data_IF_622837422232
#
_entry.id   IF_622837422232
#
_cell.length_a   1.000
_cell.length_b   1.000
_cell.length_c   1.000
_cell.angle_alpha   90.00
_cell.angle_beta   90.00
_cell.angle_gamma   90.00
#
_symmetry.space_group_name_H-M   'P 1'
#
loop_
_entity.id
_entity.type
_entity.pdbx_description
1 polymer ?
#
# COMPACT_ATOMS: atom_id res chain seq x y z
N UNK A 1 55.67 -35.69 -31.40
CA UNK A 1 56.77 -34.68 -31.85
C UNK A 1 56.38 -33.73 -31.22
N UNK A 2 57.38 -33.57 -29.88
CA UNK A 2 57.37 -32.68 -29.05
C UNK A 2 57.89 -31.59 -29.21
N UNK A 3 57.03 -30.60 -29.74
CA UNK A 3 58.26 -29.04 -29.62
C UNK A 3 58.16 -28.71 -28.19
N UNK A 4 59.64 -28.49 -28.06
CA UNK A 4 59.63 -27.82 -26.39
C UNK A 4 59.58 -26.46 -26.94
N UNK A 5 58.89 -25.88 -25.75
CA UNK A 5 58.98 -24.53 -25.57
C UNK A 5 60.90 -23.79 -25.43
N UNK A 6 60.74 -22.76 -26.67
CA UNK A 6 62.03 -21.95 -25.83
C UNK A 6 61.85 -21.47 -24.04
N UNK A 7 62.84 -21.31 -23.78
CA UNK A 7 62.70 -20.56 -22.22
C UNK A 7 62.04 -19.35 -21.93
N UNK A 8 62.38 -18.25 -22.87
CA UNK A 8 61.07 -17.08 -23.09
C UNK A 8 59.87 -17.25 -23.00
N UNK A 9 58.88 -18.29 -24.08
CA UNK A 9 58.10 -18.23 -24.00
C UNK A 9 57.36 -18.99 -22.76
N UNK A 10 58.23 -19.82 -21.94
CA UNK A 10 58.11 -20.52 -20.58
C UNK A 10 57.68 -19.21 -19.31
N UNK A 11 58.28 -18.42 -19.77
CA UNK A 11 58.89 -17.41 -19.11
C UNK A 11 57.00 -16.40 -19.04
N UNK A 12 56.73 -16.26 -20.63
CA UNK A 12 56.04 -14.76 -20.52
C UNK A 12 54.47 -15.69 -20.18
N UNK A 13 54.68 -17.39 -21.03
CA UNK A 13 53.26 -17.77 -20.09
C UNK A 13 52.94 -17.69 -18.30
N UNK A 14 54.18 -17.74 -17.80
CA UNK A 14 54.01 -18.11 -16.39
C UNK A 14 53.71 -16.41 -15.91
N UNK A 15 54.03 -15.29 -16.57
CA UNK A 15 53.79 -13.59 -16.25
C UNK A 15 52.07 -13.70 -16.73
N UNK A 16 52.27 -14.22 -17.77
CA UNK A 16 50.66 -13.65 -18.44
C UNK A 16 49.14 -14.63 -17.86
N UNK A 17 49.92 -15.63 -16.81
CA UNK A 17 49.14 -16.51 -15.98
C UNK A 17 48.85 -16.04 -15.10
N UNK A 18 49.69 -15.64 -14.05
CA UNK A 18 49.64 -14.46 -13.14
C UNK A 18 48.93 -13.43 -13.27
N UNK A 19 48.90 -12.17 -14.36
CA UNK A 19 47.75 -11.47 -14.44
C UNK A 19 47.04 -12.12 -14.53
N UNK A 20 46.22 -13.05 -15.34
CA UNK A 20 44.97 -13.76 -15.60
C UNK A 20 44.26 -13.90 -14.55
N UNK A 21 44.85 -14.80 -13.47
CA UNK A 21 44.73 -14.81 -11.77
C UNK A 21 44.61 -14.10 -11.26
N UNK A 22 44.84 -12.56 -11.52
CA UNK A 22 45.13 -11.68 -10.66
C UNK A 22 43.74 -10.74 -10.76
N UNK A 23 44.00 -10.93 -12.08
CA UNK A 23 42.43 -10.16 -12.98
C UNK A 23 40.97 -10.87 -12.47
N UNK A 24 41.29 -12.26 -12.74
CA UNK A 24 39.87 -13.51 -12.21
C UNK A 24 39.48 -13.20 -10.87
N UNK A 25 40.51 -12.68 -9.62
CA UNK A 25 40.16 -12.81 -8.40
C UNK A 25 39.80 -11.39 -8.25
N UNK A 26 40.17 -9.99 -8.96
CA UNK A 26 39.88 -9.55 -8.64
C UNK A 26 38.59 -8.97 -9.51
N UNK A 27 37.88 -9.64 -10.54
CA UNK A 27 37.08 -9.39 -11.03
C UNK A 27 35.90 -10.27 -10.03
N UNK A 28 36.14 -11.75 -9.48
CA UNK A 28 34.95 -12.23 -8.46
C UNK A 28 34.95 -11.29 -7.47
N UNK A 29 35.95 -10.98 -6.82
CA UNK A 29 35.61 -9.88 -5.54
C UNK A 29 35.04 -9.06 -5.61
N UNK A 30 35.24 -7.94 -6.35
CA UNK A 30 34.50 -6.84 -7.06
C UNK A 30 33.01 -7.46 -7.35
N UNK A 31 32.67 -8.47 -7.95
CA UNK A 31 31.25 -8.95 -8.89
C UNK A 31 30.55 -9.01 -7.27
N UNK A 32 31.75 -9.64 -6.49
CA UNK A 32 30.80 -10.36 -5.03
C UNK A 32 30.34 -9.14 -4.05
N UNK A 33 30.91 -8.09 -4.18
CA UNK A 33 31.07 -6.90 -3.49
C UNK A 33 29.54 -6.21 -3.97
N UNK A 34 29.99 -5.42 -5.31
CA UNK A 34 28.84 -4.70 -5.88
C UNK A 34 27.48 -5.59 -5.87
N UNK A 35 27.44 -6.62 -6.08
CA UNK A 35 26.37 -7.43 -5.94
C UNK A 35 25.85 -7.16 -4.15
N UNK A 36 26.18 -7.41 -3.30
CA UNK A 36 25.58 -6.97 -2.59
C UNK A 36 25.00 -5.95 -2.21
N UNK A 37 26.29 -4.78 -2.44
CA UNK A 37 25.93 -2.95 -2.46
C UNK A 37 24.51 -3.00 -3.24
N UNK A 38 24.61 -3.69 -4.34
CA UNK A 38 23.02 -3.15 -5.41
C UNK A 38 21.74 -3.98 -4.65
N UNK A 39 22.18 -5.19 -4.12
CA UNK A 39 20.87 -6.07 -3.29
C UNK A 39 20.78 -5.12 -2.12
N UNK A 40 21.67 -5.02 -1.13
CA UNK A 40 21.12 -3.60 -0.14
C UNK A 40 20.53 -2.43 -0.70
N UNK A 41 20.92 -1.65 -1.45
CA UNK A 41 20.14 -0.80 -2.60
C UNK A 41 18.71 -0.67 -2.62
N UNK A 42 19.00 -2.18 -3.20
CA UNK A 42 17.32 -2.47 -3.69
C UNK A 42 16.35 -2.90 -2.58
N UNK A 43 17.20 -3.52 -1.35
CA UNK A 43 15.91 -3.37 -0.36
C UNK A 43 15.94 -2.34 0.53
N UNK A 44 16.83 -1.32 0.84
CA UNK A 44 16.15 0.06 1.03
C UNK A 44 15.27 0.56 0.27
N UNK A 45 15.63 0.82 -1.04
CA UNK A 45 14.74 1.57 -1.81
C UNK A 45 13.13 0.12 -1.84
N UNK A 46 13.24 -1.35 -1.88
CA UNK A 46 11.69 -1.46 -1.94
C UNK A 46 11.40 -0.82 -0.17
N UNK A 47 12.03 -1.08 0.78
CA UNK A 47 11.44 -0.40 2.29
C UNK A 47 11.32 0.59 1.99
N UNK A 48 11.93 1.97 1.97
CA UNK A 48 10.92 3.56 1.61
C UNK A 48 9.77 3.54 0.55
N UNK A 49 9.61 2.55 -0.40
CA UNK A 49 8.45 2.71 -1.23
C UNK A 49 7.29 2.04 -0.79
N UNK A 50 7.60 1.20 -0.27
CA UNK A 50 6.74 0.38 0.79
C UNK A 50 6.24 1.29 2.12
N UNK A 51 7.13 1.45 2.83
CA UNK A 51 6.72 2.74 3.58
C UNK A 51 6.12 3.61 2.67
N UNK A 52 6.32 4.94 2.13
CA UNK A 52 5.65 5.60 1.19
C UNK A 52 4.39 5.45 0.79
N UNK A 53 4.53 4.28 0.28
CA UNK A 53 3.10 3.76 -0.71
C UNK A 53 2.39 3.31 0.75
N UNK A 54 2.40 2.90 1.78
CA UNK A 54 1.19 2.49 3.08
C UNK A 54 1.21 3.59 3.88
N UNK A 55 1.88 4.68 4.02
CA UNK A 55 1.49 5.75 4.49
C UNK A 55 0.47 6.80 3.65
N UNK A 56 0.79 6.96 2.35
CA UNK A 56 -0.14 7.18 1.42
C UNK A 56 -1.38 7.00 1.58
N UNK A 57 -1.55 5.32 1.82
CA UNK A 57 -3.28 4.65 1.87
C UNK A 57 -3.36 5.05 3.48
N UNK A 58 -2.80 5.15 4.40
CA UNK A 58 -2.87 5.57 5.71
C UNK A 58 -3.75 6.70 5.00
N UNK A 59 -2.75 7.96 5.25
CA UNK A 59 -3.37 8.98 4.83
C UNK A 59 -4.85 9.34 4.23
N UNK A 60 -4.99 8.23 3.13
CA UNK A 60 -6.27 8.45 2.19
C UNK A 60 -7.15 8.09 3.09
N UNK A 61 -7.05 6.76 4.22
CA UNK A 61 -8.07 6.27 4.53
C UNK A 61 -8.24 7.05 5.99
N UNK A 62 -7.39 7.59 6.76
CA UNK A 62 -7.93 8.28 7.67
C UNK A 62 -8.70 9.91 7.54
N UNK A 63 -8.58 10.60 6.25
CA UNK A 63 -9.13 11.10 5.63
C UNK A 63 -10.96 11.40 5.38
N UNK A 64 -10.85 9.38 4.81
CA UNK A 64 -12.34 9.02 4.72
C UNK A 64 -13.27 9.15 6.43
N UNK A 65 -11.95 8.55 7.30
CA UNK A 65 -12.64 8.24 8.63
C UNK A 65 -12.89 9.37 8.61
N UNK A 66 -12.54 10.64 9.01
CA UNK A 66 -12.64 11.79 9.53
C UNK A 66 -14.00 12.36 9.33
N UNK A 67 -14.44 12.40 7.98
CA UNK A 67 -15.47 12.55 6.74
C UNK A 67 -16.55 11.98 7.76
N UNK A 68 -16.54 10.40 7.68
CA UNK A 68 -17.48 9.88 8.15
C UNK A 68 -17.93 10.24 9.69
N UNK A 69 -16.73 10.41 10.40
CA UNK A 69 -16.59 10.68 12.05
C UNK A 69 -17.67 12.43 12.27
N UNK A 70 -17.38 12.85 11.10
CA UNK A 70 -18.17 14.39 11.13
C UNK A 70 -19.06 14.56 10.51
N UNK A 71 -19.20 13.23 9.58
CA UNK A 71 -20.71 13.09 9.57
C UNK A 71 -21.82 12.94 10.71
N UNK A 72 -21.21 11.76 11.55
CA UNK A 72 -21.87 10.94 12.39
C UNK A 72 -21.93 12.06 13.77
N UNK A 73 -21.04 13.09 13.82
CA UNK A 73 -21.00 14.19 15.16
C UNK A 73 -22.11 15.07 14.66
N UNK A 74 -22.05 15.58 13.41
CA UNK A 74 -23.24 16.60 12.64
C UNK A 74 -24.67 15.57 12.63
N UNK A 75 -24.92 14.50 12.58
CA UNK A 75 -26.54 13.19 12.74
C UNK A 75 -26.57 13.47 14.39
N UNK A 76 -25.33 13.28 15.22
CA UNK A 76 -26.27 13.73 16.48
C UNK A 76 -25.81 14.76 17.21
N UNK A 77 -25.69 15.94 16.68
CA UNK A 77 -26.36 17.12 16.86
C UNK A 77 -27.41 17.89 16.10
N UNK A 78 -27.72 17.13 15.12
CA UNK A 78 -29.11 17.48 14.57
C UNK A 78 -29.93 16.34 14.15
N UNK A 79 -30.43 15.13 14.99
CA UNK A 79 -31.48 14.23 14.58
C UNK A 79 -32.21 13.90 14.13
N UNK A 80 -32.76 15.03 13.52
CA UNK A 80 -34.03 14.83 12.38
C UNK A 80 -33.35 14.28 11.33
N UNK A 81 -34.68 13.92 11.03
CA UNK A 81 -34.96 12.58 9.29
C UNK A 81 -34.30 14.05 8.04
N UNK A 82 -34.84 14.96 7.97
CA UNK A 82 -34.64 16.34 6.70
C UNK A 82 -33.17 16.60 7.04
N UNK A 83 -32.29 16.63 8.18
CA UNK A 83 -30.81 17.09 8.79
C UNK A 83 -30.17 16.02 8.22
N UNK A 84 -30.32 14.90 8.32
CA UNK A 84 -29.72 13.60 8.20
C UNK A 84 -29.45 13.04 6.71
N UNK A 85 -30.71 13.32 5.91
CA UNK A 85 -30.87 13.85 4.65
C UNK A 85 -30.00 15.17 3.53
N UNK A 86 -29.94 15.93 4.12
CA UNK A 86 -29.06 17.13 3.98
C UNK A 86 -27.52 16.67 4.37
N UNK A 87 -27.43 16.54 5.48
CA UNK A 87 -26.16 15.81 5.37
C UNK A 87 -25.50 14.41 4.83
N UNK A 88 -25.88 13.46 4.40
CA UNK A 88 -25.50 12.66 3.87
C UNK A 88 -25.44 13.13 2.50
N UNK A 89 -26.05 14.06 1.79
CA UNK A 89 -26.23 14.45 0.81
C UNK A 89 -25.08 15.83 0.30
N UNK A 90 -24.56 16.13 1.50
CA UNK A 90 -22.95 17.15 1.16
C UNK A 90 -22.12 16.83 0.33
N UNK A 91 -21.71 17.64 -0.62
CA UNK A 91 -20.88 17.70 -1.38
C UNK A 91 -19.28 16.84 -1.47
N UNK A 92 -18.74 16.92 -0.76
CA UNK A 92 -17.69 16.79 0.17
C UNK A 92 -17.85 14.82 0.52
N UNK A 93 -18.83 14.60 0.92
CA UNK A 93 -19.14 12.81 1.15
C UNK A 93 -19.52 12.25 0.14
N UNK A 94 -20.65 13.29 -0.93
CA UNK A 94 -21.50 11.99 -2.14
C UNK A 94 -19.90 12.42 -3.45
N UNK A 95 -18.67 12.83 -3.60
CA UNK A 95 -17.86 12.83 -3.91
C UNK A 95 -16.78 11.85 -3.60
N UNK A 96 -16.73 11.77 -2.25
CA UNK A 96 -15.80 11.20 -1.38
C UNK A 96 -16.25 9.58 -1.77
N UNK A 97 -17.70 9.13 -1.77
CA UNK A 97 -17.92 7.77 -1.47
C UNK A 97 -18.92 7.60 -2.50
N UNK A 98 -19.05 6.20 -2.99
CA UNK A 98 -19.85 5.70 -3.68
C UNK A 98 -21.77 5.68 -3.50
N UNK A 99 -21.66 5.92 -1.57
CA UNK A 99 -22.82 5.70 -1.27
C UNK A 99 -22.65 6.41 -0.09
N UNK A 100 -23.55 6.89 0.43
CA UNK A 100 -23.37 7.40 2.07
C UNK A 100 -24.35 7.05 3.14
N UNK A 101 -24.85 6.29 4.04
CA UNK A 101 -25.65 6.03 4.72
C UNK A 101 -25.95 5.96 6.05
N UNK A 102 -27.17 6.17 6.57
CA UNK A 102 -27.31 5.65 7.83
C UNK A 102 -28.44 4.72 8.03
N UNK A 103 -28.05 3.79 8.99
CA UNK A 103 -29.38 2.77 9.75
C UNK A 103 -29.25 3.43 11.21
N UNK A 104 -30.53 3.46 10.99
CA UNK A 104 -31.27 3.29 12.55
C UNK A 104 -31.32 2.50 13.44
N UNK A 105 -31.23 2.43 14.60
CA UNK A 105 -32.01 1.28 15.48
C UNK A 105 -33.02 0.97 15.72
N UNK A 106 -33.57 1.38 14.74
CA UNK A 106 -35.62 0.82 14.14
C UNK A 106 -35.64 0.24 13.11
N UNK A 107 -34.66 0.33 12.57
CA UNK A 107 -34.61 -0.57 11.13
C UNK A 107 -34.61 0.40 9.85
N UNK A 108 -34.88 1.84 10.10
CA UNK A 108 -35.07 2.82 9.00
C UNK A 108 -33.55 3.12 8.47
N UNK A 109 -33.75 3.33 7.22
CA UNK A 109 -32.41 3.13 6.22
C UNK A 109 -32.38 5.06 5.16
N UNK A 110 -31.34 5.62 5.61
CA UNK A 110 -31.10 6.75 4.46
C UNK A 110 -29.66 6.10 3.90
N UNK A 111 -29.84 6.51 2.47
CA UNK A 111 -28.92 6.29 1.67
C UNK A 111 -28.86 7.57 0.56
N UNK A 112 -27.45 7.99 0.17
CA UNK A 112 -27.59 9.04 -0.36
C UNK A 112 -26.23 8.68 -1.38
N UNK A 113 -25.80 8.41 -3.00
CA UNK A 113 -27.36 8.88 -4.04
C UNK A 113 -28.63 8.15 -3.39
N UNK A 114 -29.59 8.49 -3.67
CA UNK A 114 -31.55 7.89 -3.70
C UNK A 114 -30.98 5.95 -4.59
N UNK A 115 -31.20 5.09 -3.59
CA UNK A 115 -30.82 3.94 -4.42
C UNK A 115 -31.93 3.31 -4.09
N UNK A 116 -32.98 2.55 -4.82
CA UNK A 116 -33.62 1.48 -4.44
C UNK A 116 -33.48 0.29 -4.00
N UNK A 117 -33.56 -0.23 -2.76
CA UNK A 117 -32.91 -0.94 -1.63
C UNK A 117 -33.93 -2.19 -2.04
N UNK A 118 -33.57 -3.81 -2.09
CA UNK A 118 -34.37 -4.86 -1.84
C UNK A 118 -35.23 -4.97 -0.69
N UNK A 119 -36.52 -5.80 -1.59
CA UNK A 119 -37.58 -5.65 -0.57
C UNK A 119 -37.09 -6.94 1.35
N UNK A 120 -37.80 -6.22 2.11
CA UNK A 120 -36.92 -6.70 3.36
C UNK A 120 -35.45 -6.18 4.01
N UNK A 121 -34.94 -4.86 3.26
CA UNK A 121 -33.21 -4.62 3.41
C UNK A 121 -33.39 -4.21 5.13
N UNK A 122 -32.67 -5.19 6.07
CA UNK A 122 -32.56 -4.01 7.05
C UNK A 122 -30.93 -3.27 7.29
N UNK A 123 -30.96 -2.56 7.71
CA UNK A 123 -29.54 -2.36 7.72
C UNK A 123 -28.75 -2.68 9.18
N UNK A 124 -29.63 -3.87 10.49
CA UNK A 124 -28.91 -3.81 11.50
C UNK A 124 -27.97 -4.85 11.27
N UNK A 125 -28.59 -5.93 10.24
CA UNK A 125 -28.18 -7.10 10.01
C UNK A 125 -26.68 -6.96 9.25
N UNK A 126 -26.51 -5.99 8.47
CA UNK A 126 -25.25 -5.59 7.75
C UNK A 126 -23.96 -5.59 8.47
N UNK A 127 -22.76 -6.02 7.84
CA UNK A 127 -21.44 -6.48 8.50
C UNK A 127 -21.07 -4.95 9.30
N UNK A 128 -21.18 -3.74 8.46
CA UNK A 128 -20.90 -2.71 8.84
C UNK A 128 -21.59 -1.85 9.62
N UNK A 129 -22.79 -2.32 10.19
CA UNK A 129 -23.60 -1.84 11.07
C UNK A 129 -23.24 -2.54 12.43
N UNK A 130 -23.04 -3.69 12.54
CA UNK A 130 -22.26 -4.73 13.15
C UNK A 130 -20.92 -4.57 13.52
N UNK A 131 -20.45 -4.13 12.76
CA UNK A 131 -18.60 -3.61 13.15
C UNK A 131 -18.89 -2.40 13.74
N UNK A 132 -19.59 -1.10 13.19
CA UNK A 132 -19.39 -0.19 13.79
C UNK A 132 -20.41 0.06 15.14
N UNK A 133 -21.02 -0.74 15.74
CA UNK A 133 -21.63 -0.76 17.08
C UNK A 133 -20.12 -1.53 18.04
N UNK A 134 -19.74 -2.81 17.45
CA UNK A 134 -18.77 -3.23 18.30
C UNK A 134 -17.69 -1.81 18.16
N UNK A 135 -16.86 -1.18 17.49
CA UNK A 135 -16.57 -0.26 17.26
C UNK A 135 -16.58 0.68 18.61
N UNK A 136 -17.70 1.11 18.73
CA UNK A 136 -17.70 2.17 20.24
C UNK A 136 -17.67 3.44 19.33
N UNK A 137 -17.94 3.51 18.09
CA UNK A 137 -18.06 5.28 17.55
C UNK A 137 -19.03 5.65 18.14
#
# INVERSE_FOLDING_TARGET
MNKSLRFSHKILMAASLIVMIAFALFTLYNDYLQRNAIRDDLKNYLEEMGESTSTNIKNLFDGRILLVQNAAQNIAAFPNQEAIGTILGQQSLVSSFLTVYLGDINGGFTIRPLTKMPEGYDPRVRPWYKDGLAANG
#
